data_IF_963756782216
#
_entry.id   IF_963756782216
#
_cell.length_a   1.000
_cell.length_b   1.000
_cell.length_c   1.000
_cell.angle_alpha   90.00
_cell.angle_beta   90.00
_cell.angle_gamma   90.00
#
_symmetry.space_group_name_H-M   'P 1'
#
loop_
_entity.id
_entity.type
_entity.pdbx_description
1 polymer ?
#
# COMPACT_ATOMS: atom_id res chain seq x y z
N UNK A 1 -23.15 12.49 -3.34
CA UNK A 1 -22.27 11.67 -3.89
C UNK A 1 -21.86 10.74 -2.80
N UNK A 2 -21.77 9.37 -3.20
CA UNK A 2 -21.41 8.34 -2.30
C UNK A 2 -19.93 7.70 -2.33
N UNK A 3 -19.04 7.57 -1.20
CA UNK A 3 -17.86 7.25 -1.51
C UNK A 3 -17.75 6.02 -1.93
N UNK A 4 -17.00 6.30 -2.87
CA UNK A 4 -16.59 4.70 -3.70
C UNK A 4 -15.47 3.96 -2.80
N UNK A 5 -15.75 2.33 -2.99
CA UNK A 5 -15.24 1.25 -2.72
C UNK A 5 -13.62 1.28 -2.52
N UNK A 6 -12.86 1.31 -1.73
CA UNK A 6 -11.53 0.78 -1.58
C UNK A 6 -11.60 -0.63 -0.92
N UNK A 7 -9.89 -1.34 -1.34
CA UNK A 7 -10.08 -2.40 -1.49
C UNK A 7 -8.28 -2.11 -0.42
N UNK A 8 -7.93 -1.72 0.55
CA UNK A 8 -6.84 -1.29 0.64
C UNK A 8 -6.15 -2.59 1.48
N UNK A 9 -4.31 -2.77 0.76
CA UNK A 9 -3.71 -3.89 1.14
C UNK A 9 -2.79 -3.00 2.18
N UNK A 10 -2.70 -3.91 3.29
CA UNK A 10 -1.81 -3.74 4.12
C UNK A 10 -0.87 -4.93 3.93
N UNK A 11 0.79 -4.31 4.15
CA UNK A 11 2.10 -5.06 3.93
C UNK A 11 3.02 -4.83 4.82
N UNK A 12 3.40 -6.09 5.40
CA UNK A 12 4.65 -5.84 6.06
C UNK A 12 5.31 -6.90 5.63
N UNK A 13 6.54 -7.21 6.07
CA UNK A 13 7.58 -8.13 5.69
C UNK A 13 8.44 -9.12 6.69
N UNK A 14 8.61 -10.16 7.05
CA UNK A 14 9.01 -10.74 8.28
C UNK A 14 10.60 -11.61 7.81
N UNK A 15 11.08 -11.74 8.67
CA UNK A 15 12.50 -12.29 8.41
C UNK A 15 12.75 -13.45 9.43
N UNK A 16 12.62 -15.14 9.23
CA UNK A 16 12.98 -15.77 10.02
C UNK A 16 11.50 -16.57 10.80
N UNK A 17 11.00 -17.03 11.67
CA UNK A 17 10.15 -17.25 12.30
C UNK A 17 9.64 -18.70 11.88
N UNK A 18 9.09 -19.40 12.81
CA UNK A 18 8.57 -20.54 12.37
C UNK A 18 6.84 -20.63 11.95
N UNK A 19 6.27 -21.26 10.62
CA UNK A 19 4.79 -21.45 10.34
C UNK A 19 4.01 -21.76 11.09
N UNK A 20 4.26 -21.06 12.18
CA UNK A 20 3.15 -21.74 13.41
C UNK A 20 1.38 -21.04 13.64
N UNK A 21 0.69 -21.86 13.17
CA UNK A 21 -0.67 -21.24 13.56
C UNK A 21 -0.89 -21.87 14.75
N UNK A 22 -1.09 -20.64 15.66
CA UNK A 22 -1.65 -20.80 17.23
C UNK A 22 -2.97 -20.99 16.67
N UNK A 23 -3.63 -21.79 17.86
CA UNK A 23 -5.23 -21.51 17.96
C UNK A 23 -5.26 -20.34 19.27
N UNK A 24 -5.76 -18.90 18.74
CA UNK A 24 -6.28 -18.10 19.65
C UNK A 24 -7.11 -18.20 20.81
N UNK A 25 -8.08 -19.44 20.68
CA UNK A 25 -9.37 -19.83 21.86
C UNK A 25 -10.22 -19.40 21.19
N UNK A 26 -11.64 -20.16 21.46
CA UNK A 26 -13.26 -19.34 21.13
C UNK A 26 -13.59 -18.22 20.79
N UNK A 27 -13.46 -17.42 20.42
CA UNK A 27 -13.96 -16.13 20.13
C UNK A 27 -15.93 -16.17 20.11
N UNK A 28 -16.28 -16.10 21.12
CA UNK A 28 -17.84 -16.02 21.88
C UNK A 28 -18.65 -15.49 20.04
N UNK A 29 -18.30 -14.45 19.13
CA UNK A 29 -18.34 -13.85 18.52
C UNK A 29 -18.57 -14.48 17.62
N UNK A 30 -18.04 -15.92 17.32
CA UNK A 30 -17.21 -16.75 16.24
C UNK A 30 -18.94 -17.18 14.51
N UNK A 31 -18.60 -16.96 14.14
CA UNK A 31 -19.81 -16.69 12.61
C UNK A 31 -19.93 -18.44 12.79
N UNK A 32 -21.61 -18.70 12.99
CA UNK A 32 -21.52 -19.94 12.82
C UNK A 32 -20.72 -20.56 11.73
N UNK A 33 -20.38 -22.00 11.71
CA UNK A 33 -19.40 -22.05 10.79
C UNK A 33 -17.76 -22.31 10.65
N UNK A 34 -17.18 -21.51 11.56
CA UNK A 34 -15.98 -20.97 11.86
C UNK A 34 -15.62 -22.25 13.24
N UNK A 35 -14.90 -23.26 13.38
CA UNK A 35 -14.54 -24.28 14.04
C UNK A 35 -14.13 -23.47 15.71
N UNK A 36 -13.05 -22.72 14.41
CA UNK A 36 -11.40 -22.66 15.61
C UNK A 36 -11.12 -20.85 14.88
N UNK A 37 -10.60 -19.87 15.89
CA UNK A 37 -9.55 -18.66 15.34
C UNK A 37 -8.54 -19.66 15.28
N UNK A 38 -7.33 -19.17 13.77
CA UNK A 38 -5.82 -19.17 14.28
C UNK A 38 -5.63 -18.29 14.15
N UNK A 39 -4.44 -17.61 14.48
CA UNK A 39 -3.64 -16.55 14.14
C UNK A 39 -2.12 -16.92 13.94
N UNK A 40 -1.85 -16.32 12.74
CA UNK A 40 -0.30 -16.65 12.60
C UNK A 40 -0.05 -15.28 13.69
N UNK A 41 0.91 -16.45 14.93
CA UNK A 41 1.92 -16.32 15.48
C UNK A 41 3.16 -16.49 15.39
N UNK A 42 4.55 -16.45 15.00
CA UNK A 42 5.44 -16.20 15.55
C UNK A 42 6.53 -16.08 14.87
N UNK A 43 7.69 -15.27 15.86
CA UNK A 43 8.74 -15.71 15.83
C UNK A 43 9.81 -14.82 15.39
N UNK A 44 9.15 -14.22 13.81
CA UNK A 44 10.23 -13.41 12.95
C UNK A 44 10.37 -12.34 13.32
N UNK A 45 10.99 -11.83 12.71
CA UNK A 45 11.48 -10.13 13.22
C UNK A 45 10.98 -9.10 11.98
N UNK A 46 9.58 -8.19 11.99
CA UNK A 46 9.22 -7.73 11.30
C UNK A 46 10.42 -6.26 10.55
N UNK A 47 10.90 -6.72 9.66
CA UNK A 47 11.71 -5.65 8.62
C UNK A 47 11.42 -4.25 8.61
N UNK A 48 10.33 -3.85 8.55
CA UNK A 48 9.81 -2.67 8.39
C UNK A 48 9.65 -2.00 10.00
N UNK A 49 10.31 -2.70 10.88
CA UNK A 49 9.74 -2.06 12.13
C UNK A 49 10.30 -0.72 12.31
N UNK A 50 10.71 0.31 12.30
CA UNK A 50 11.77 1.78 12.91
C UNK A 50 12.25 1.34 13.84
N UNK A 51 13.90 1.70 13.24
CA UNK A 51 14.92 1.51 14.36
C UNK A 51 14.87 2.30 15.94
N UNK A 52 15.68 2.28 16.38
CA UNK A 52 15.34 3.04 17.78
C UNK A 52 15.51 4.55 17.89
N UNK A 53 16.50 5.37 16.89
CA UNK A 53 16.48 6.07 16.20
C UNK A 53 15.44 7.52 16.52
N UNK A 54 13.92 6.64 15.42
CA UNK A 54 13.44 7.10 14.98
C UNK A 54 12.20 6.32 14.71
N UNK A 55 11.36 6.54 16.39
CA UNK A 55 10.12 4.81 16.21
C UNK A 55 8.85 5.62 15.27
N UNK A 56 9.20 6.38 14.45
CA UNK A 56 7.69 6.32 13.78
C UNK A 56 8.61 6.07 11.88
N UNK A 57 10.00 6.69 11.76
CA UNK A 57 10.07 5.71 10.03
C UNK A 57 10.06 4.71 10.00
N UNK A 58 10.05 4.22 8.98
CA UNK A 58 9.77 2.65 8.43
C UNK A 58 11.32 2.62 8.53
N UNK A 59 11.99 1.24 9.32
CA UNK A 59 13.28 0.95 9.05
C UNK A 59 14.15 0.60 7.77
N UNK A 60 14.94 0.43 7.30
CA UNK A 60 15.87 0.96 6.18
C UNK A 60 15.19 -0.18 4.99
N UNK A 61 15.00 -1.70 5.22
CA UNK A 61 13.99 -2.32 4.46
C UNK A 61 13.11 -1.67 4.17
N UNK A 62 12.12 -1.60 5.05
CA UNK A 62 10.66 -0.55 4.96
C UNK A 62 10.83 0.14 3.65
N UNK A 63 11.64 1.21 4.11
CA UNK A 63 11.94 2.41 3.25
C UNK A 63 12.19 1.90 1.70
N UNK A 64 13.04 1.28 1.66
CA UNK A 64 13.31 0.36 0.40
C UNK A 64 12.28 0.00 -0.30
N UNK A 65 11.55 -1.19 0.49
CA UNK A 65 10.27 -1.54 -0.39
C UNK A 65 8.79 -0.55 -0.62
N UNK A 66 8.93 0.44 0.32
CA UNK A 66 8.22 2.01 -0.16
C UNK A 66 8.47 2.15 -1.13
N UNK A 67 10.01 2.62 -1.24
CA UNK A 67 10.28 3.18 -2.86
C UNK A 67 10.19 2.17 -3.76
N UNK A 68 9.99 0.81 -3.90
CA UNK A 68 10.16 0.35 -5.00
C UNK A 68 8.56 0.25 -4.97
N UNK A 69 7.79 0.31 -4.28
CA UNK A 69 6.31 0.56 -4.67
C UNK A 69 5.44 2.11 -5.34
N UNK A 70 6.60 2.61 -4.57
CA UNK A 70 6.32 4.50 -5.33
C UNK A 70 6.99 4.43 -6.57
N UNK A 71 7.90 4.30 -6.82
CA UNK A 71 8.48 3.98 -8.24
C UNK A 71 7.60 3.50 -8.71
N UNK A 72 6.99 2.39 -8.77
CA UNK A 72 6.14 1.23 -9.72
C UNK A 72 4.36 1.62 -9.52
N UNK A 73 4.09 3.13 -8.85
CA UNK A 73 2.50 3.05 -8.02
C UNK A 73 1.37 3.37 -9.53
N UNK A 74 2.52 3.98 -10.58
CA UNK A 74 1.37 4.34 -11.59
C UNK A 74 1.41 3.32 -12.23
N UNK A 75 2.14 2.02 -12.57
CA UNK A 75 2.03 0.86 -13.74
C UNK A 75 1.07 -0.06 -12.50
N UNK A 76 1.39 -0.26 -11.34
CA UNK A 76 0.05 -1.05 -10.23
C UNK A 76 -0.86 -0.21 -10.17
N UNK A 77 -1.08 1.10 -10.63
CA UNK A 77 -2.49 1.18 -10.97
C UNK A 77 -3.24 0.02 -11.83
N UNK A 78 -2.79 0.04 -12.82
CA UNK A 78 -3.62 -1.06 -13.79
C UNK A 78 -3.63 -2.52 -13.28
N UNK A 79 -3.28 -3.21 -12.39
CA UNK A 79 -3.64 -4.02 -11.73
C UNK A 79 -4.67 -3.76 -10.69
N UNK A 80 -4.64 -2.63 -9.75
CA UNK A 80 -5.04 -2.43 -8.28
C UNK A 80 -6.95 -1.72 -9.05
N UNK A 81 -6.81 -0.70 -10.03
CA UNK A 81 -7.96 -0.39 -10.65
C UNK A 81 -8.16 -1.06 -12.20
N UNK A 82 -8.53 -2.10 -12.20
CA UNK A 82 -8.21 -3.19 -12.99
C UNK A 82 -9.60 -3.15 -14.26
N UNK A 83 -10.71 -2.26 -13.74
CA UNK A 83 -11.82 -1.65 -14.97
C UNK A 83 -11.86 -0.49 -14.62
N UNK A 84 -12.69 0.07 -15.66
CA UNK A 84 -13.04 1.11 -16.65
C UNK A 84 -13.39 1.68 -15.82
N UNK A 85 -14.63 1.29 -14.77
CA UNK A 85 -15.17 1.99 -13.93
C UNK A 85 -14.70 2.62 -12.82
N UNK A 86 -13.38 1.91 -12.45
CA UNK A 86 -12.22 1.87 -10.63
C UNK A 86 -11.79 3.49 -11.39
N UNK A 87 -11.55 4.30 -12.00
CA UNK A 87 -11.13 5.67 -12.54
C UNK A 87 -12.19 6.40 -12.54
N UNK A 88 -13.18 6.16 -12.28
CA UNK A 88 -14.47 7.04 -11.27
C UNK A 88 -14.32 7.76 -9.83
N UNK A 89 -13.59 6.25 -9.29
CA UNK A 89 -13.14 6.82 -8.03
C UNK A 89 -12.20 7.93 -7.71
N UNK A 90 -11.03 8.12 -8.37
CA UNK A 90 -10.45 9.35 -7.87
C UNK A 90 -10.98 10.74 -8.65
N UNK A 91 -11.71 10.67 -9.77
CA UNK A 91 -12.23 11.48 -10.53
C UNK A 91 -13.41 12.47 -9.40
N UNK A 92 -14.08 11.74 -9.16
CA UNK A 92 -15.69 12.34 -8.48
C UNK A 92 -16.12 12.31 -7.06
N UNK A 93 -14.40 12.19 -6.54
CA UNK A 93 -14.67 11.84 -5.23
C UNK A 93 -14.22 13.36 -4.51
N UNK A 94 -12.64 13.77 -5.24
CA UNK A 94 -11.83 14.58 -4.18
C UNK A 94 -12.04 14.17 -2.88
N UNK A 95 -12.22 13.07 -2.65
CA UNK A 95 -12.39 12.79 -0.61
C UNK A 95 -11.35 11.45 -0.62
N UNK A 96 -10.42 11.64 -0.56
CA UNK A 96 -9.77 10.21 0.13
C UNK A 96 -9.33 9.28 -1.08
N UNK A 97 -9.66 9.14 -1.94
CA UNK A 97 -8.82 8.39 -3.14
C UNK A 97 -7.53 9.17 -3.60
N UNK A 98 -6.51 8.34 -4.10
CA UNK A 98 -5.26 8.66 -4.20
C UNK A 98 -5.11 8.88 -5.28
N UNK A 99 -4.37 10.13 -5.77
CA UNK A 99 -4.36 10.61 -7.48
C UNK A 99 -2.66 11.15 -7.87
N UNK A 100 -1.90 10.76 -6.57
CA UNK A 100 -0.10 11.01 -6.99
C UNK A 100 0.23 10.37 -6.35
N UNK A 101 1.31 9.17 -7.06
CA UNK A 101 2.43 8.41 -6.54
C UNK A 101 3.37 9.45 -5.46
N UNK A 102 2.91 8.78 -4.19
CA UNK A 102 3.60 9.41 -3.07
C UNK A 102 3.59 8.87 -1.97
N UNK A 103 3.81 9.22 -0.82
CA UNK A 103 3.80 8.18 0.12
C UNK A 103 3.41 9.06 1.56
N UNK A 104 3.46 8.92 3.17
CA UNK A 104 3.30 9.91 4.10
C UNK A 104 2.55 9.23 5.30
N UNK A 105 2.81 9.59 6.74
CA UNK A 105 2.53 8.84 7.74
C UNK A 105 1.24 9.37 7.81
N UNK A 106 0.29 8.67 8.59
CA UNK A 106 -1.19 8.74 8.63
C UNK A 106 -1.82 9.29 7.43
N UNK A 107 -0.96 9.52 5.91
CA UNK A 107 -1.81 10.40 5.25
C UNK A 107 -3.13 9.64 4.10
N UNK A 108 -3.98 10.41 4.44
CA UNK A 108 -5.07 9.46 3.30
C UNK A 108 -4.91 10.09 1.78
N UNK A 109 -4.61 11.07 1.37
CA UNK A 109 -4.10 11.96 0.33
C UNK A 109 -3.24 11.41 -0.70
N UNK A 110 -2.23 10.25 0.21
CA UNK A 110 -1.32 9.82 -0.58
C UNK A 110 -1.38 8.44 -1.22
N UNK A 111 -0.97 7.71 -2.26
CA UNK A 111 -0.71 6.35 -3.02
C UNK A 111 -0.81 5.57 -2.01
N UNK A 112 0.60 5.73 -0.93
CA UNK A 112 0.63 4.48 0.21
C UNK A 112 0.97 5.87 1.54
N UNK A 113 0.36 5.09 2.31
CA UNK A 113 0.20 5.54 3.83
C UNK A 113 1.11 4.33 4.79
N UNK A 114 1.93 4.98 5.88
CA UNK A 114 2.28 4.43 7.37
C UNK A 114 1.33 4.57 7.86
N UNK A 115 0.27 3.34 8.45
CA UNK A 115 -0.87 3.78 9.19
C UNK A 115 -0.54 3.50 10.92
N UNK A 116 0.59 2.67 10.84
CA UNK A 116 1.38 2.50 11.91
C UNK A 116 2.91 1.71 12.03
N UNK A 117 3.67 1.53 12.91
CA UNK A 117 4.82 0.98 12.71
C UNK A 117 5.02 -0.24 12.27
N UNK A 118 5.66 -0.86 11.11
CA UNK A 118 5.92 -2.31 11.03
C UNK A 118 5.22 -2.62 9.33
N UNK A 119 4.60 -1.39 9.31
CA UNK A 119 3.27 -1.57 8.12
C UNK A 119 3.26 -0.66 7.25
N UNK A 120 2.82 -0.76 5.68
CA UNK A 120 2.34 0.46 5.00
C UNK A 120 1.13 0.46 4.20
N UNK A 121 -0.01 0.31 3.89
CA UNK A 121 -0.62 0.63 3.24
C UNK A 121 -0.82 1.12 2.04
N UNK A 122 -1.07 0.07 0.96
CA UNK A 122 -1.55 0.51 -0.55
C UNK A 122 -2.69 0.86 -0.91
N UNK A 123 -3.15 2.14 -1.58
CA UNK A 123 -4.30 2.82 -1.19
C UNK A 123 -4.50 2.56 -3.06
N UNK A 124 -4.32 2.84 -3.35
CA UNK A 124 -4.56 2.89 -5.16
C UNK A 124 -4.90 1.97 -5.93
N UNK A 125 -6.24 0.95 -4.50
CA UNK A 125 -6.94 -0.05 -5.21
C UNK A 125 -8.42 0.15 -5.21
N UNK A 126 -9.11 -0.71 -6.01
CA UNK A 126 -10.88 -1.20 -5.80
C UNK A 126 -11.03 -2.13 -5.47
N UNK A 127 -12.38 -2.72 -5.47
CA UNK A 127 -12.85 -3.58 -4.78
C UNK A 127 -13.00 -4.62 -5.73
N UNK A 128 -12.90 -4.15 -7.18
CA UNK A 128 -12.90 -5.21 -8.16
C UNK A 128 -11.43 -5.50 -8.53
N UNK A 129 -10.56 -5.68 -7.62
CA UNK A 129 -9.32 -5.82 -8.03
C UNK A 129 -9.25 -7.65 -7.86
N UNK A 130 -8.20 -8.12 -8.64
CA UNK A 130 -7.90 -9.39 -8.13
C UNK A 130 -6.90 -9.64 -7.35
N UNK A 131 -6.55 -10.00 -5.73
CA UNK A 131 -6.21 -10.30 -4.90
C UNK A 131 -4.68 -10.85 -4.97
N UNK A 132 -4.80 -12.06 -5.85
CA UNK A 132 -3.66 -12.66 -6.52
C UNK A 132 -2.63 -11.93 -6.74
N UNK A 133 -2.82 -11.34 -8.30
CA UNK A 133 -2.23 -10.21 -8.87
C UNK A 133 -2.22 -8.95 -8.09
N UNK A 134 -2.70 -8.65 -7.63
CA UNK A 134 -2.36 -7.14 -6.53
C UNK A 134 -1.85 -7.75 -5.67
N UNK A 135 -1.75 -9.27 -4.77
CA UNK A 135 -0.69 -9.34 -3.81
C UNK A 135 0.80 -9.65 -4.48
N UNK A 136 0.82 -10.20 -5.40
CA UNK A 136 1.58 -10.70 -6.43
C UNK A 136 3.13 -9.47 -7.39
N UNK A 137 1.98 -8.65 -7.87
CA UNK A 137 2.80 -7.78 -8.14
C UNK A 137 3.19 -5.95 -6.77
N UNK A 138 2.86 -6.66 -6.00
CA UNK A 138 2.75 -5.79 -4.67
C UNK A 138 3.94 -6.20 -4.49
N UNK A 139 4.64 -7.65 -3.94
CA UNK A 139 5.89 -8.42 -3.63
C UNK A 139 6.64 -7.86 -4.74
N UNK A 140 6.65 -7.79 -5.87
CA UNK A 140 7.49 -7.42 -7.28
C UNK A 140 8.26 -6.57 -7.36
N UNK A 141 7.27 -5.08 -6.71
CA UNK A 141 7.77 -4.02 -6.63
C UNK A 141 8.32 -3.58 -5.02
N UNK A 142 7.83 -4.17 -3.91
CA UNK A 142 8.64 -4.37 -3.42
C UNK A 142 10.22 -4.99 -3.13
N UNK A 143 10.47 -6.27 -4.05
CA UNK A 143 11.98 -6.90 -3.96
C UNK A 143 12.29 -6.41 -4.83
N UNK A 144 11.99 -5.37 -5.72
CA UNK A 144 12.21 -4.49 -6.58
C UNK A 144 12.96 -3.36 -6.30
N UNK A 145 12.30 -2.73 -4.81
CA UNK A 145 12.81 -1.49 -4.17
C UNK A 145 14.06 -2.25 -3.52
N UNK A 146 14.10 -3.43 -2.75
CA UNK A 146 14.94 -3.98 -2.17
C UNK A 146 16.31 -4.25 -2.86
N UNK A 147 16.41 -4.81 -3.76
CA UNK A 147 17.10 -5.14 -4.49
C UNK A 147 18.02 -4.08 -5.45
N UNK A 148 17.65 -2.87 -5.61
CA UNK A 148 17.97 -1.76 -6.20
C UNK A 148 18.35 -0.44 -5.47
N UNK A 149 17.61 -0.66 -3.85
CA UNK A 149 18.11 -0.01 -3.15
C UNK A 149 17.35 1.48 -3.38
N UNK A 150 15.77 1.59 -3.68
CA UNK A 150 14.89 2.61 -3.96
C UNK A 150 14.64 3.26 -2.81
N UNK A 151 15.01 4.59 -2.92
CA UNK A 151 14.37 5.58 -1.92
C UNK A 151 13.07 6.37 -2.81
N UNK A 152 12.49 6.29 -1.26
CA UNK A 152 11.06 6.70 -1.34
C UNK A 152 11.10 8.64 -1.45
N UNK A 153 11.64 8.77 -1.30
CA UNK A 153 11.79 10.43 -0.90
C UNK A 153 11.69 10.73 0.62
N UNK A 154 11.13 12.15 0.44
CA UNK A 154 10.84 12.40 2.19
C UNK A 154 9.21 12.17 2.25
N UNK A 155 8.75 11.74 3.25
CA UNK A 155 7.16 11.68 3.59
C UNK A 155 6.75 12.69 3.31
N UNK A 156 5.30 13.05 2.67
CA UNK A 156 4.29 13.92 3.05
C UNK A 156 3.54 14.37 3.94
N UNK A 157 3.42 15.24 4.93
CA UNK A 157 2.81 14.95 6.36
C UNK A 157 1.53 16.11 5.98
N UNK A 158 1.80 16.79 4.94
CA UNK A 158 0.76 17.77 4.48
C UNK A 158 -0.53 16.99 3.62
N UNK A 159 -1.73 17.46 3.23
CA UNK A 159 -2.31 17.55 2.09
C UNK A 159 -1.73 17.64 1.53
N UNK A 160 -1.72 16.49 0.38
CA UNK A 160 -0.73 16.46 -0.96
C UNK A 160 -1.49 17.82 -1.99
N UNK A 161 -2.75 18.03 -1.77
CA UNK A 161 -2.74 19.36 -2.77
C UNK A 161 -2.60 20.58 -2.23
N UNK A 162 -2.13 20.82 -1.03
CA UNK A 162 -1.89 21.61 -0.40
C UNK A 162 -0.29 21.86 -0.41
N UNK A 163 0.54 20.71 -0.36
CA UNK A 163 1.47 20.56 -0.76
C UNK A 163 2.00 20.86 -2.26
N UNK A 164 1.09 20.19 -3.03
CA UNK A 164 1.37 20.56 -4.79
C UNK A 164 0.79 22.07 -5.18
N UNK A 165 0.39 22.93 -4.10
CA UNK A 165 -0.27 24.42 -4.40
C UNK A 165 0.96 24.88 -4.08
N UNK A 166 1.86 24.86 -3.24
CA UNK A 166 3.15 24.89 -2.50
C UNK A 166 4.39 24.62 -3.39
N UNK A 167 4.59 23.98 -4.45
CA UNK A 167 5.38 23.96 -5.71
C UNK A 167 5.70 22.19 -5.02
N UNK A 168 5.08 21.84 -4.62
CA UNK A 168 5.73 20.03 -4.36
C UNK A 168 5.73 19.56 -6.08
N UNK A 169 6.43 19.01 -6.61
CA UNK A 169 6.65 17.93 -7.66
C UNK A 169 6.13 16.92 -7.73
N UNK A 170 5.13 16.25 -7.88
CA UNK A 170 4.71 14.87 -7.48
C UNK A 170 4.09 14.49 -8.86
N UNK A 171 4.53 13.02 -9.02
CA UNK A 171 3.85 11.93 -10.22
C UNK A 171 2.30 11.97 -10.25
N UNK A 172 1.40 12.48 -11.16
CA UNK A 172 0.14 11.81 -10.77
C UNK A 172 -0.28 10.71 -11.02
N UNK A 173 -1.20 9.88 -10.71
CA UNK A 173 -1.68 8.20 -11.00
C UNK A 173 -2.60 8.22 -12.27
N UNK A 174 -2.58 7.19 -12.99
CA UNK A 174 -3.38 7.29 -14.50
C UNK A 174 -5.13 7.65 -13.72
N UNK A 175 -5.23 8.34 -14.81
CA UNK A 175 -7.23 8.56 -14.68
C UNK A 175 -7.87 7.98 -15.23
N UNK A 176 -7.11 6.84 -16.21
CA UNK A 176 -7.83 6.16 -17.23
C UNK A 176 -7.25 4.84 -17.29
N UNK A 177 -7.84 3.28 -17.63
CA UNK A 177 -7.29 2.19 -17.38
C UNK A 177 -6.25 2.28 -18.76
N UNK A 178 -6.15 3.18 -19.69
CA UNK A 178 -5.44 2.42 -20.94
C UNK A 178 -3.99 3.59 -20.30
N UNK A 179 -4.30 4.81 -19.97
CA UNK A 179 -3.19 5.43 -19.30
C UNK A 179 -2.04 4.62 -17.91
N UNK A 180 -3.04 3.66 -16.97
CA UNK A 180 -2.17 2.78 -16.74
C UNK A 180 -2.02 1.81 -17.18
N UNK A 181 -2.34 1.41 -18.24
CA UNK A 181 -1.78 0.19 -18.92
C UNK A 181 -0.51 0.26 -19.89
N UNK A 182 -0.63 1.83 -20.48
CA UNK A 182 1.08 1.81 -21.34
C UNK A 182 1.85 2.67 -20.30
N UNK A 183 1.66 2.78 -18.95
CA UNK A 183 2.33 2.86 -17.56
C UNK A 183 2.98 1.21 -17.60
N UNK A 184 1.90 0.33 -17.26
CA UNK A 184 2.14 -1.42 -17.54
C UNK A 184 3.50 -1.81 -17.91
N UNK A 185 3.32 -1.29 -19.27
CA UNK A 185 3.97 -2.03 -20.54
C UNK A 185 5.23 -1.60 -20.86
N UNK A 186 5.31 0.31 -20.08
CA UNK A 186 6.70 0.71 -19.96
C UNK A 186 7.55 0.36 -18.74
N UNK A 187 7.37 -0.54 -18.09
CA UNK A 187 7.61 -0.47 -16.88
C UNK A 187 8.60 -1.53 -16.27
#
# INVERSE_FOLDING_TARGET
>A
GVSASGCHHNMSLWRGGADEFVKVGNDPDNLPGMKDNYMYVKGGENTFMPDDDDPQMPGAEGLKAIGGVVTHLQALTAIGSSHVNSYRRPRDTGFWAPVFADWGFQNRTTGLRVSAPGRFEYRSVDSMVNPYLMGSTLLAAMDDGLDNSLDPGEPEERNIYEAIEAGKQVKKLPMSLGEALDHLEGN
#
